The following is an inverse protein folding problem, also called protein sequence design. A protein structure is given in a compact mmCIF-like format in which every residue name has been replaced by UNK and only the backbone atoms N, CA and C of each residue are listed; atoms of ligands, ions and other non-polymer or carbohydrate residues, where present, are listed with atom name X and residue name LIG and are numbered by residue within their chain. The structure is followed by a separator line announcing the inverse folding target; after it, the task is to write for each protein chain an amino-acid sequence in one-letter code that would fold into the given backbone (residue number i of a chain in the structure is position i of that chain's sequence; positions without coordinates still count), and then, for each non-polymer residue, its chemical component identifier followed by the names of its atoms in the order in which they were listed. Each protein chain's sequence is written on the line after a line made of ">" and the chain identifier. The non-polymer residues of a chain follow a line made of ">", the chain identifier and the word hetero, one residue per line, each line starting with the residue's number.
data_IF_229339332440
#
_entry.id   IF_229339332440
#
_cell.length_a   1.000
_cell.length_b   1.000
_cell.length_c   1.000
_cell.angle_alpha   90.00
_cell.angle_beta   90.00
_cell.angle_gamma   90.00
#
_symmetry.space_group_name_H-M   'P 1'
#
loop_
_entity.id
_entity.type
_entity.pdbx_description
1 polymer ?
#
# COMPACT_ATOMS: atom_id res chain seq x y z
N UNK A 1 -25.44 22.42 22.86
CA UNK A 1 -25.54 23.56 21.50
C UNK A 1 -24.98 24.99 22.19
N UNK A 2 -26.29 25.99 22.80
CA UNK A 2 -25.39 27.53 22.89
C UNK A 2 -24.03 27.65 23.20
N UNK A 3 -23.75 26.88 24.58
CA UNK A 3 -22.48 27.11 25.09
C UNK A 3 -21.26 26.16 24.04
N UNK A 4 -21.25 25.32 23.12
CA UNK A 4 -20.83 25.21 21.99
C UNK A 4 -20.44 25.73 20.58
N UNK A 5 -20.93 26.26 20.27
CA UNK A 5 -22.15 27.43 19.62
C UNK A 5 -20.82 28.71 19.95
N UNK A 6 -21.20 29.14 21.48
CA UNK A 6 -19.84 30.63 21.76
C UNK A 6 -19.27 30.04 21.93
N UNK A 7 -18.36 28.62 22.21
CA UNK A 7 -16.86 28.38 22.20
C UNK A 7 -16.42 28.40 20.92
N UNK A 8 -17.15 28.11 20.14
CA UNK A 8 -17.18 28.24 18.04
C UNK A 8 -16.59 29.45 17.97
N UNK A 9 -17.26 30.79 18.05
CA UNK A 9 -17.26 31.89 18.12
C UNK A 9 -15.61 32.55 18.84
N UNK A 10 -15.43 31.62 20.02
CA UNK A 10 -14.32 32.31 20.35
C UNK A 10 -12.61 31.93 19.97
N UNK A 11 -13.03 30.56 19.45
CA UNK A 11 -12.06 30.07 18.31
C UNK A 11 -11.41 31.13 17.70
N UNK A 12 -10.22 31.58 17.67
CA UNK A 12 -9.48 32.13 16.22
C UNK A 12 -9.00 31.00 15.73
N UNK A 13 -9.52 31.06 14.55
CA UNK A 13 -9.75 30.26 13.40
C UNK A 13 -8.16 30.56 12.53
N UNK A 14 -7.59 31.60 12.80
CA UNK A 14 -6.35 32.35 11.99
C UNK A 14 -5.12 31.55 12.57
N UNK A 15 -5.52 31.43 14.41
CA UNK A 15 -4.65 30.30 14.88
C UNK A 15 -4.11 29.34 15.06
N UNK A 16 -5.48 28.81 14.52
CA UNK A 16 -5.70 27.28 14.09
C UNK A 16 -4.97 27.57 13.09
N UNK A 17 -5.77 27.89 11.83
CA UNK A 17 -5.00 27.45 10.67
C UNK A 17 -3.72 27.70 10.80
N UNK A 18 -2.52 28.85 11.43
CA UNK A 18 -1.11 28.71 11.02
C UNK A 18 -1.07 27.79 12.01
N UNK A 19 -1.41 27.12 13.28
CA UNK A 19 -0.98 25.85 13.61
C UNK A 19 -0.67 24.81 12.87
N UNK A 20 -1.87 24.66 12.14
CA UNK A 20 -1.92 23.41 10.96
C UNK A 20 -0.88 24.00 9.72
N UNK A 21 -0.30 24.97 9.54
CA UNK A 21 0.33 25.24 8.69
C UNK A 21 2.17 24.96 9.38
N UNK A 22 2.26 25.19 10.31
CA UNK A 22 3.52 25.04 11.01
C UNK A 22 3.46 23.70 11.46
N UNK A 23 2.52 22.61 11.68
CA UNK A 23 2.96 21.52 12.01
C UNK A 23 3.32 20.73 10.75
N UNK A 24 2.51 21.68 9.45
CA UNK A 24 2.39 20.82 8.05
C UNK A 24 3.86 21.03 7.39
N UNK A 25 4.43 22.00 7.87
CA UNK A 25 6.13 22.81 7.13
C UNK A 25 7.03 21.93 8.45
N UNK A 26 6.36 21.52 9.35
CA UNK A 26 7.40 20.43 10.36
C UNK A 26 7.26 19.05 9.70
N UNK A 27 6.83 18.60 9.31
CA UNK A 27 6.61 17.42 8.66
C UNK A 27 7.30 17.31 6.94
N UNK A 28 7.18 18.39 6.60
CA UNK A 28 7.95 18.59 5.52
C UNK A 28 9.45 19.05 5.54
N UNK A 29 9.89 19.52 6.60
CA UNK A 29 11.55 19.57 6.98
C UNK A 29 11.83 18.56 7.55
N UNK A 30 11.13 17.56 8.48
CA UNK A 30 11.53 15.93 9.22
C UNK A 30 11.49 15.29 7.72
N UNK A 31 10.58 15.24 6.62
CA UNK A 31 10.44 14.02 5.42
C UNK A 31 11.74 14.44 4.46
N UNK A 32 11.99 15.92 4.43
CA UNK A 32 13.37 16.81 3.36
C UNK A 32 14.68 16.23 4.42
N UNK A 33 15.00 15.79 5.42
CA UNK A 33 16.17 14.79 6.07
C UNK A 33 16.43 13.62 5.75
N UNK A 34 14.45 12.61 5.80
CA UNK A 34 15.02 11.61 5.59
C UNK A 34 15.08 10.85 4.85
N UNK A 35 14.54 11.74 3.60
CA UNK A 35 14.27 10.98 2.26
C UNK A 35 15.06 10.85 1.67
N UNK A 36 15.40 9.07 1.04
CA UNK A 36 16.25 8.28 0.39
C UNK A 36 16.10 8.86 -1.20
N UNK A 37 15.24 9.44 -1.65
CA UNK A 37 14.09 9.01 -3.15
C UNK A 37 13.79 10.55 -3.38
N UNK A 38 13.15 10.82 -4.11
CA UNK A 38 12.07 11.70 -4.27
C UNK A 38 10.53 11.69 -4.22
N UNK A 39 9.96 12.29 -3.95
CA UNK A 39 8.48 12.31 -3.54
C UNK A 39 7.71 12.38 -3.94
N UNK A 40 6.94 11.50 -4.22
CA UNK A 40 6.45 10.93 -5.36
C UNK A 40 4.95 11.12 -5.08
N UNK A 41 4.23 11.03 -3.61
CA UNK A 41 3.04 10.66 -2.94
C UNK A 41 3.05 11.10 -1.54
N UNK A 42 2.00 11.72 -1.14
CA UNK A 42 1.68 11.60 -0.24
C UNK A 42 0.10 11.71 0.01
N UNK A 43 -0.35 11.18 1.16
CA UNK A 43 -1.43 10.47 1.38
C UNK A 43 -1.80 10.81 3.04
N UNK A 44 -3.09 11.87 3.25
CA UNK A 44 -3.71 12.17 4.30
C UNK A 44 -4.89 11.61 4.82
N UNK A 45 -4.92 11.50 6.01
CA UNK A 45 -6.26 10.66 6.39
C UNK A 45 -6.45 11.16 7.64
N UNK A 46 -7.84 11.13 8.26
CA UNK A 46 -8.13 10.84 9.35
C UNK A 46 -7.55 10.10 10.44
N UNK A 47 -6.92 10.35 11.51
CA UNK A 47 -6.77 8.77 12.40
C UNK A 47 -7.67 8.32 13.54
N UNK A 48 -8.63 7.33 12.57
CA UNK A 48 -9.30 6.59 13.07
C UNK A 48 -9.10 6.12 13.90
N UNK A 49 -7.70 5.14 14.49
CA UNK A 49 -7.21 4.88 15.78
C UNK A 49 -6.85 5.49 16.77
N UNK A 50 -6.25 6.47 16.88
CA UNK A 50 -6.09 7.80 17.80
C UNK A 50 -7.00 8.50 18.10
N UNK A 51 -8.17 7.92 18.63
CA UNK A 51 -8.95 9.07 18.64
C UNK A 51 -10.21 9.73 17.96
N UNK A 52 -9.66 9.50 16.52
CA UNK A 52 -9.98 10.94 15.54
C UNK A 52 -10.15 12.01 15.44
N UNK A 53 -9.33 12.50 16.42
CA UNK A 53 -9.04 14.27 16.54
C UNK A 53 -7.55 14.87 15.59
N UNK A 54 -7.26 14.11 14.93
CA UNK A 54 -6.09 14.33 13.92
C UNK A 54 -5.98 13.62 12.33
N UNK A 55 -5.28 13.94 11.93
CA UNK A 55 -4.90 13.52 10.37
C UNK A 55 -3.52 13.30 10.64
N UNK A 56 -3.05 11.72 9.84
CA UNK A 56 -1.69 11.28 9.86
C UNK A 56 -1.30 11.44 8.81
N UNK A 57 -0.31 10.90 7.92
CA UNK A 57 0.37 11.19 6.47
C UNK A 57 1.09 9.79 6.05
N UNK A 58 0.70 9.41 5.16
CA UNK A 58 1.86 8.31 4.55
C UNK A 58 2.34 9.28 3.35
N UNK A 59 3.67 8.69 3.20
CA UNK A 59 4.41 9.23 1.96
C UNK A 59 4.94 8.29 0.73
N UNK A 60 4.83 8.25 -0.43
CA UNK A 60 5.17 7.50 -1.57
C UNK A 60 6.67 8.07 -2.03
N UNK A 61 7.94 7.20 -2.50
CA UNK A 61 8.70 8.25 -3.34
C UNK A 61 8.92 7.25 -4.30
N UNK A 62 9.82 7.76 -5.21
CA UNK A 62 10.58 7.70 -6.34
C UNK A 62 9.19 6.24 -8.03
N UNK A 63 8.11 6.31 -7.56
CA UNK A 63 7.21 6.10 -8.42
C UNK A 63 6.06 7.33 -8.44
N UNK A 64 5.25 7.67 -9.52
CA UNK A 64 4.55 8.65 -9.61
C UNK A 64 3.50 8.59 -10.72
N UNK A 65 3.10 6.90 -10.78
CA UNK A 65 2.18 6.59 -11.23
C UNK A 65 0.88 6.81 -10.70
N UNK A 66 -0.06 7.68 -10.49
CA UNK A 66 -1.65 7.48 -9.61
C UNK A 66 -1.84 6.43 -9.25
N UNK A 67 -2.22 5.55 -10.57
CA UNK A 67 -2.91 4.13 -9.98
C UNK A 67 -1.89 3.32 -9.27
N UNK A 68 -0.70 3.09 -9.31
CA UNK A 68 0.26 2.45 -8.59
C UNK A 68 0.46 3.40 -7.20
N UNK A 69 0.36 4.49 -7.33
CA UNK A 69 1.06 5.46 -5.68
C UNK A 69 0.21 5.09 -4.37
N UNK A 70 -0.98 4.51 -5.00
CA UNK A 70 -2.23 4.27 -4.08
C UNK A 70 -1.64 3.47 -3.19
N UNK A 71 -1.07 2.09 -4.11
CA UNK A 71 -0.84 0.96 -3.16
C UNK A 71 1.00 0.82 -2.39
N UNK A 72 1.45 2.11 -2.78
CA UNK A 72 2.82 2.29 -1.69
C UNK A 72 2.88 3.42 -0.50
N UNK A 73 1.26 3.17 -0.11
CA UNK A 73 1.02 3.89 0.98
C UNK A 73 0.74 3.29 1.82
N UNK A 74 2.18 2.98 3.22
CA UNK A 74 1.86 2.17 4.64
C UNK A 74 2.53 2.98 5.37
N UNK A 75 1.76 2.51 6.52
CA UNK A 75 1.86 2.80 7.92
C UNK A 75 0.69 4.22 8.00
N UNK A 76 1.40 5.63 8.65
CA UNK A 76 0.78 7.23 9.00
C UNK A 76 1.67 7.53 10.12
N UNK A 77 1.88 8.72 10.07
CA UNK A 77 2.47 9.27 10.86
C UNK A 77 1.95 10.19 11.23
N UNK A 78 1.16 10.89 12.84
CA UNK A 78 0.43 12.12 12.84
C UNK A 78 1.67 13.27 12.27
N UNK A 79 0.22 13.96 11.29
CA UNK A 79 0.65 14.97 10.61
C UNK A 79 0.30 16.62 11.02
N UNK A 80 -1.04 16.43 11.35
CA UNK A 80 -1.90 17.53 12.35
C UNK A 80 -2.86 16.95 13.70
N UNK A 81 -2.69 17.62 14.95
CA UNK A 81 -3.53 17.82 15.47
C UNK A 81 -3.97 18.23 15.47
N UNK A 82 -5.60 18.29 15.68
CA UNK A 82 -6.28 19.44 16.35
C UNK A 82 -6.91 18.82 17.77
N UNK A 83 -6.68 18.44 18.63
CA UNK A 83 -7.10 17.77 19.81
C UNK A 83 -7.42 19.18 20.52
N UNK A 84 -7.26 20.05 20.54
CA UNK A 84 -6.96 21.61 20.79
C UNK A 84 -8.27 22.13 20.76
N UNK A 85 -8.85 22.24 19.71
CA UNK A 85 -10.16 22.11 18.73
C UNK A 85 -11.32 21.01 19.36
N UNK A 86 -11.16 20.14 19.71
CA UNK A 86 -11.95 18.98 19.79
C UNK A 86 -12.13 19.18 21.59
N UNK A 87 -11.30 19.17 22.16
CA UNK A 87 -11.53 19.69 23.59
C UNK A 87 -11.81 21.02 24.04
N UNK A 88 -12.16 21.87 22.81
CA UNK A 88 -13.16 23.02 23.40
C UNK A 88 -14.69 22.92 22.76
N UNK A 89 -14.82 22.90 21.70
CA UNK A 89 -16.44 22.67 20.90
C UNK A 89 -17.05 21.41 21.73
N UNK A 90 -16.44 20.02 21.51
CA UNK A 90 -16.99 18.96 21.61
C UNK A 90 -17.39 18.68 23.00
N UNK A 91 -18.97 18.91 23.28
CA UNK A 91 -18.77 18.65 24.75
C UNK A 91 -18.79 17.13 24.87
N UNK A 92 -19.33 16.36 26.43
CA UNK A 92 -19.71 15.21 26.90
C UNK A 92 -20.97 15.41 27.14
N UNK A 93 -21.95 15.00 25.47
CA UNK A 93 -23.25 14.70 26.22
C UNK A 93 -23.47 13.90 24.93
N UNK A 94 -24.69 13.46 24.65
CA UNK A 94 -25.18 12.51 23.28
C UNK A 94 -25.18 12.86 22.33
N UNK A 95 -25.26 14.41 22.04
CA UNK A 95 -25.08 15.07 20.53
C UNK A 95 -23.19 15.26 19.90
N UNK A 96 -22.13 14.64 20.97
CA UNK A 96 -20.85 14.66 20.97
C UNK A 96 -20.35 14.42 19.80
N UNK A 97 -20.78 13.22 19.25
CA UNK A 97 -20.71 12.25 17.99
C UNK A 97 -21.41 13.34 16.38
N UNK A 98 -22.25 13.62 16.65
CA UNK A 98 -22.81 14.70 15.62
C UNK A 98 -22.06 15.83 15.72
N UNK A 99 -21.47 16.61 16.51
CA UNK A 99 -20.97 17.84 16.61
C UNK A 99 -19.73 17.49 15.94
N UNK A 100 -19.05 16.63 16.33
CA UNK A 100 -17.31 16.10 16.18
C UNK A 100 -17.28 15.97 14.46
N UNK A 101 -18.71 15.22 14.32
CA UNK A 101 -18.70 14.79 12.50
C UNK A 101 -18.56 15.96 11.72
N UNK A 102 -19.63 17.00 12.13
CA UNK A 102 -19.76 18.53 11.79
C UNK A 102 -18.78 19.20 11.64
N UNK A 103 -17.99 18.94 13.21
CA UNK A 103 -16.86 20.39 13.22
C UNK A 103 -15.43 19.92 12.17
N UNK A 104 -15.24 18.26 11.86
CA UNK A 104 -14.39 17.95 11.22
C UNK A 104 -14.62 17.71 9.68
N UNK A 105 -16.13 17.65 9.12
CA UNK A 105 -16.11 17.42 7.96
C UNK A 105 -16.76 18.70 7.24
N UNK A 106 -17.09 19.88 8.12
CA UNK A 106 -17.85 21.18 7.48
C UNK A 106 -16.57 22.53 7.61
N UNK A 107 -15.65 21.93 8.81
CA UNK A 107 -14.53 23.27 9.22
C UNK A 107 -12.97 22.61 9.16
N UNK A 108 -12.91 21.44 10.05
CA UNK A 108 -11.75 21.30 10.03
C UNK A 108 -11.24 20.62 8.33
N UNK A 109 -11.64 19.88 7.76
CA UNK A 109 -11.66 19.64 6.47
C UNK A 109 -11.09 20.85 5.57
N UNK A 110 -11.96 21.85 5.28
CA UNK A 110 -11.71 22.50 4.70
C UNK A 110 -10.61 23.80 5.35
N UNK A 111 -10.63 24.25 6.95
CA UNK A 111 -9.62 24.52 6.90
C UNK A 111 -8.12 23.45 6.60
N UNK A 112 -8.04 22.64 6.72
CA UNK A 112 -6.86 21.71 6.85
C UNK A 112 -6.87 21.59 5.46
N UNK A 113 -7.55 21.46 4.43
CA UNK A 113 -6.95 21.60 2.37
C UNK A 113 -6.41 22.89 2.13
N UNK A 114 -6.48 24.07 2.83
CA UNK A 114 -6.15 25.75 2.42
C UNK A 114 -4.83 25.87 3.44
N UNK A 115 -4.47 25.23 4.24
CA UNK A 115 -3.67 24.44 5.06
C UNK A 115 -2.43 24.56 4.39
N UNK A 116 -3.00 22.96 3.75
CA UNK A 116 -1.66 22.16 2.70
C UNK A 116 -1.87 22.89 1.58
N UNK A 117 -2.54 23.93 0.97
CA UNK A 117 -2.40 24.91 -0.34
C UNK A 117 -1.50 25.59 -0.12
N UNK A 118 -1.08 26.56 1.23
CA UNK A 118 -0.54 27.43 1.21
C UNK A 118 0.53 26.57 1.80
N UNK A 119 0.83 25.23 2.90
CA UNK A 119 2.58 24.93 2.98
C UNK A 119 3.23 24.55 1.41
N UNK A 120 2.25 24.31 0.42
CA UNK A 120 2.97 23.54 -0.23
C UNK A 120 3.50 25.11 -1.24
N UNK A 121 3.68 25.94 -0.69
CA UNK A 121 4.53 27.36 -1.57
C UNK A 121 5.29 27.84 -0.38
N UNK A 122 5.52 26.58 0.76
CA UNK A 122 6.96 27.39 1.67
C UNK A 122 7.77 27.00 1.42
N UNK A 123 8.77 27.48 2.52
CA UNK A 123 10.55 27.15 1.78
C UNK A 123 10.80 25.63 2.30
N UNK A 124 10.05 25.24 3.32
CA UNK A 124 10.21 24.15 4.14
C UNK A 124 9.98 22.43 2.93
N UNK A 125 8.79 23.06 2.25
CA UNK A 125 8.04 22.14 1.72
C UNK A 125 9.26 22.34 0.03
N UNK A 126 9.46 23.66 -0.63
CA UNK A 126 10.21 24.03 -1.48
C UNK A 126 11.65 23.44 -1.46
N UNK A 127 12.07 22.82 -0.34
CA UNK A 127 13.72 22.31 -0.36
C UNK A 127 13.54 20.78 -0.44
N UNK A 128 12.61 20.08 -0.44
CA UNK A 128 12.23 18.62 -0.62
C UNK A 128 12.42 17.98 -2.48
N UNK A 129 12.91 17.28 -2.49
CA UNK A 129 13.21 16.76 -3.79
C UNK A 129 12.39 15.74 -4.17
N UNK A 130 11.37 16.11 -4.98
CA UNK A 130 10.35 15.50 -5.87
C UNK A 130 10.73 15.21 -6.84
N UNK A 131 9.21 14.49 -7.51
CA UNK A 131 8.79 14.15 -8.59
C UNK A 131 7.99 15.29 -9.08
N UNK A 132 7.67 15.16 -10.74
CA UNK A 132 6.82 15.98 -10.91
C UNK A 132 5.87 15.15 -12.68
N UNK A 133 4.76 14.70 -11.84
CA UNK A 133 3.99 15.59 -11.16
C UNK A 133 4.07 14.76 -9.54
N UNK A 134 3.79 15.44 -8.41
CA UNK A 134 3.97 14.95 -7.15
C UNK A 134 2.23 14.88 -6.61
N UNK A 135 1.79 13.88 -6.07
CA UNK A 135 -0.16 14.04 -6.21
C UNK A 135 0.01 13.87 -4.58
N UNK A 136 -0.96 14.58 -4.17
CA UNK A 136 -1.43 14.93 -2.73
C UNK A 136 -3.02 14.23 -2.54
N UNK A 137 -2.99 13.44 -1.64
CA UNK A 137 -4.34 12.52 -1.76
C UNK A 137 -4.65 13.15 -0.21
N UNK A 138 -6.06 12.67 0.11
CA UNK A 138 -7.27 12.97 1.38
C UNK A 138 -7.83 11.50 1.37
N UNK A 139 -7.86 10.87 2.12
CA UNK A 139 -8.52 9.69 2.38
C UNK A 139 -9.38 10.35 3.79
N UNK A 140 -10.82 9.88 4.04
CA UNK A 140 -11.58 10.00 5.12
C UNK A 140 -11.14 8.94 6.47
N UNK A 141 -10.49 8.14 6.25
CA UNK A 141 -9.87 6.78 7.00
C UNK A 141 -8.69 6.33 5.85
N UNK A 142 -8.06 5.79 6.95
CA UNK A 142 -6.78 4.68 6.34
C UNK A 142 -7.45 3.75 5.12
N UNK A 143 -8.41 2.99 5.15
CA UNK A 143 -8.98 2.04 4.29
C UNK A 143 -9.93 2.69 3.49
N UNK A 144 -10.14 4.11 3.53
CA UNK A 144 -11.06 4.66 2.28
C UNK A 144 -10.40 5.16 1.25
N UNK A 145 -11.16 4.74 -0.16
CA UNK A 145 -10.66 5.14 -0.99
C UNK A 145 -10.36 6.64 -0.87
N UNK A 146 -8.97 7.08 -1.32
CA UNK A 146 -8.22 8.39 -1.51
C UNK A 146 -8.56 9.29 -2.52
N UNK A 147 -8.85 10.61 -2.51
CA UNK A 147 -9.14 11.44 -4.00
C UNK A 147 -8.01 12.09 -3.61
N UNK A 148 -7.78 12.63 -5.01
CA UNK A 148 -6.54 13.87 -5.43
C UNK A 148 -7.19 15.04 -4.98
N UNK A 149 -5.95 15.61 -3.26
CA UNK A 149 -6.41 16.51 -3.29
C UNK A 149 -5.35 17.95 -4.18
N UNK A 150 -4.43 17.72 -4.26
CA UNK A 150 -3.20 18.70 -5.09
C UNK A 150 -2.88 17.54 -6.14
N UNK A 151 -2.33 18.18 -7.45
CA UNK A 151 -1.81 17.71 -8.03
C UNK A 151 -0.37 18.58 -8.48
N UNK A 152 0.54 18.79 -7.66
CA UNK A 152 1.94 19.35 -8.15
C UNK A 152 3.04 19.36 -8.82
N UNK A 153 3.29 20.06 -9.61
CA UNK A 153 3.57 20.13 -11.21
C UNK A 153 2.74 19.85 -12.13
N UNK A 154 3.56 20.20 -13.78
CA UNK A 154 2.59 20.29 -14.78
C UNK A 154 3.20 19.09 -15.51
N UNK A 155 3.77 18.13 -15.55
CA UNK A 155 4.13 17.19 -16.32
C UNK A 155 3.51 15.86 -16.27
N UNK A 156 3.24 15.15 -17.65
CA UNK A 156 2.72 13.61 -17.19
C UNK A 156 3.32 12.73 -16.35
N UNK A 157 2.60 12.10 -15.28
CA UNK A 157 3.41 11.20 -14.44
C UNK A 157 4.49 10.39 -15.58
N UNK A 158 5.65 9.55 -14.71
CA UNK A 158 6.45 8.69 -15.48
C UNK A 158 5.80 7.13 -14.67
N UNK A 159 4.84 6.74 -15.88
CA UNK A 159 4.87 5.28 -15.78
C UNK A 159 5.77 4.27 -16.12
N UNK A 160 6.13 3.38 -15.05
CA UNK A 160 7.48 2.20 -15.29
C UNK A 160 7.05 1.74 -16.52
N UNK A 161 7.66 1.36 -17.38
CA UNK A 161 7.80 0.06 -17.99
C UNK A 161 8.03 -1.22 -16.84
N UNK A 162 7.45 -2.13 -17.85
CA UNK A 162 8.02 -3.63 -16.59
C UNK A 162 9.50 -3.65 -16.20
N UNK A 163 10.42 -3.21 -17.19
CA UNK A 163 11.92 -3.40 -16.58
C UNK A 163 12.33 -2.22 -15.53
N UNK A 164 11.69 -0.94 -15.48
CA UNK A 164 11.52 0.02 -14.57
C UNK A 164 11.10 -0.61 -13.49
N UNK A 165 9.64 -1.12 -13.38
CA UNK A 165 8.76 -1.82 -12.15
C UNK A 165 9.81 -3.05 -11.33
N UNK A 166 10.29 -3.97 -12.35
CA UNK A 166 10.98 -4.50 -11.56
C UNK A 166 12.94 -4.23 -10.34
N UNK A 167 13.33 -3.00 -11.14
CA UNK A 167 14.65 -2.50 -11.01
C UNK A 167 14.04 -1.66 -9.69
N UNK A 168 12.81 -0.39 -9.74
CA UNK A 168 13.06 0.53 -9.08
C UNK A 168 12.33 0.17 -8.21
N UNK A 169 11.22 -0.78 -7.97
CA UNK A 169 9.90 -1.53 -7.05
C UNK A 169 10.48 -2.49 -6.43
N UNK A 170 10.79 -3.41 -7.58
CA UNK A 170 11.08 -5.00 -6.82
C UNK A 170 12.30 -5.15 -6.31
N UNK A 171 13.61 -4.95 -6.86
CA UNK A 171 14.05 -4.82 -6.02
C UNK A 171 15.18 -3.93 -5.61
N UNK A 172 15.19 -2.91 -5.62
CA UNK A 172 14.91 -1.98 -4.50
C UNK A 172 14.57 -1.51 -3.29
N UNK A 173 12.98 -2.08 -3.27
CA UNK A 173 12.62 -2.72 -1.76
C UNK A 173 12.52 -3.66 -1.57
N UNK A 174 12.69 -4.54 -2.11
CA UNK A 174 13.15 -6.34 -1.65
C UNK A 174 13.89 -6.82 -2.24
N UNK A 175 15.32 -6.46 -1.97
CA UNK A 175 17.00 -6.67 -2.60
C UNK A 175 16.68 -8.29 -2.64
N UNK A 176 16.58 -9.04 -2.15
CA UNK A 176 16.62 -10.24 -1.79
C UNK A 176 16.37 -11.24 -2.98
N UNK A 177 15.15 -10.25 -4.15
CA UNK A 177 14.42 -10.87 -5.68
C UNK A 177 15.59 -10.82 -6.44
N UNK A 178 16.96 -10.27 -6.31
CA UNK A 178 18.07 -10.13 -6.82
C UNK A 178 18.60 -11.53 -7.03
N UNK A 179 18.92 -12.02 -6.28
CA UNK A 179 19.46 -13.24 -5.80
C UNK A 179 18.42 -14.39 -6.54
N UNK A 180 17.29 -14.12 -6.43
CA UNK A 180 16.04 -15.27 -7.30
C UNK A 180 16.04 -14.59 -8.53
N UNK A 181 15.96 -13.41 -9.37
CA UNK A 181 15.27 -13.52 -10.41
C UNK A 181 16.78 -13.65 -11.52
N UNK A 182 15.85 -14.65 -12.71
CA UNK A 182 17.23 -14.62 -14.03
C UNK A 182 17.82 -16.18 -13.40
N UNK A 183 17.38 -16.80 -12.04
CA UNK A 183 18.01 -18.12 -11.74
C UNK A 183 16.42 -19.46 -12.14
N UNK A 184 17.72 -20.72 -12.60
CA UNK A 184 17.03 -21.61 -12.88
C UNK A 184 16.12 -22.17 -12.18
N UNK A 185 17.32 -22.32 -10.55
CA UNK A 185 16.93 -23.21 -9.22
C UNK A 185 16.48 -21.94 -8.08
N UNK A 186 15.82 -22.45 -7.43
CA UNK A 186 15.72 -21.31 -6.30
C UNK A 186 16.79 -21.35 -5.32
N UNK A 187 17.13 -20.36 -5.06
CA UNK A 187 18.47 -20.19 -3.69
C UNK A 187 17.85 -20.74 -2.43
N UNK A 188 18.62 -22.31 -2.24
CA UNK A 188 18.33 -22.92 -0.71
C UNK A 188 18.73 -22.40 0.50
N UNK A 189 19.37 -20.91 0.26
CA UNK A 189 19.38 -19.81 1.47
C UNK A 189 19.95 -18.74 1.11
N UNK A 190 18.70 -17.59 1.21
CA UNK A 190 19.16 -16.30 0.22
C UNK A 190 20.31 -15.87 1.71
N UNK A 191 21.25 -15.59 1.36
CA UNK A 191 23.07 -15.32 1.66
C UNK A 191 22.81 -13.80 1.96
N UNK A 192 22.03 -12.79 2.57
CA UNK A 192 22.94 -12.15 3.50
C UNK A 192 23.17 -12.19 5.53
N UNK A 193 23.59 -11.60 6.09
CA UNK A 193 24.45 -11.99 7.35
C UNK A 193 23.05 -11.10 8.31
N UNK A 194 22.49 -10.79 7.60
CA UNK A 194 21.02 -9.86 8.45
C UNK A 194 19.70 -9.81 8.08
N UNK A 195 19.37 -10.74 7.00
CA UNK A 195 18.00 -10.98 6.57
C UNK A 195 17.73 -12.59 6.27
N UNK A 196 17.79 -13.43 7.12
CA UNK A 196 17.08 -14.90 7.04
C UNK A 196 15.68 -14.84 6.47
N UNK A 197 15.16 -14.36 5.20
CA UNK A 197 13.96 -14.93 4.41
C UNK A 197 13.22 -15.86 3.95
N UNK A 198 12.27 -16.19 4.58
CA UNK A 198 11.65 -18.05 4.51
C UNK A 198 11.33 -17.86 3.36
N UNK A 199 10.59 -18.51 3.45
CA UNK A 199 10.19 -19.04 1.95
C UNK A 199 8.57 -18.66 1.81
N UNK A 200 7.90 -18.77 2.89
CA UNK A 200 6.96 -17.71 3.19
C UNK A 200 6.63 -16.76 3.45
N UNK A 201 7.83 -15.58 3.83
CA UNK A 201 7.89 -14.17 3.59
C UNK A 201 7.81 -14.04 2.47
N UNK A 202 8.21 -14.79 1.42
CA UNK A 202 8.78 -14.30 -0.11
C UNK A 202 7.29 -14.77 -0.25
N UNK A 203 6.58 -15.83 -0.04
CA UNK A 203 5.20 -16.49 -0.73
C UNK A 203 4.69 -15.25 -0.43
N UNK A 204 4.44 -14.44 0.82
CA UNK A 204 3.35 -13.36 1.50
C UNK A 204 3.70 -12.15 0.56
N UNK A 205 5.10 -11.57 -0.41
CA UNK A 205 5.20 -10.45 -0.47
C UNK A 205 4.88 -10.49 -2.28
N UNK A 206 5.11 -11.64 -2.71
CA UNK A 206 4.84 -12.51 -4.58
C UNK A 206 3.01 -12.36 -4.58
N UNK A 207 2.58 -12.78 -3.19
CA UNK A 207 1.01 -12.75 -3.40
C UNK A 207 0.25 -11.20 -2.91
N UNK A 208 1.21 -10.18 -2.42
CA UNK A 208 0.75 -9.06 -2.45
C UNK A 208 0.82 -8.76 -3.38
N UNK A 209 1.90 -8.59 -4.71
CA UNK A 209 2.05 -8.04 -5.90
C UNK A 209 0.72 -9.40 -6.73
N UNK A 210 0.27 -10.10 -6.79
CA UNK A 210 -0.87 -10.61 -6.95
C UNK A 210 -2.26 -10.19 -7.21
N UNK A 211 -2.05 -10.03 -5.73
CA UNK A 211 -3.50 -9.05 -5.44
C UNK A 211 -3.61 -7.83 -6.18
N UNK A 212 -2.34 -6.95 -6.12
CA UNK A 212 -2.15 -5.37 -6.50
C UNK A 212 -2.10 -5.56 -7.59
N UNK A 213 -1.66 -6.12 -8.21
CA UNK A 213 -1.55 -6.02 -9.65
C UNK A 213 -2.41 -6.68 -10.73
N UNK A 214 -2.40 -7.69 -10.05
CA UNK A 214 -3.14 -8.94 -10.91
C UNK A 214 -4.75 -8.94 -10.56
N UNK A 215 -5.43 -8.91 -9.27
CA UNK A 215 -6.84 -9.06 -8.99
C UNK A 215 -7.17 -7.54 -8.69
N UNK A 216 -6.46 -6.61 -8.79
CA UNK A 216 -7.23 -4.92 -8.67
C UNK A 216 -6.85 -4.96 -9.85
N UNK A 217 -6.85 -5.76 -11.06
CA UNK A 217 -6.42 -5.14 -12.44
C UNK A 217 -6.07 -4.12 -12.60
N UNK A 218 -4.62 -3.59 -12.19
CA UNK A 218 -4.42 -2.07 -12.01
C UNK A 218 -3.25 -2.17 -13.02
N UNK A 219 -1.80 -3.13 -13.13
CA UNK A 219 -1.13 -3.56 -13.91
C UNK A 219 -0.84 -4.87 -14.15
N UNK A 220 -1.74 -5.51 -15.07
CA UNK A 220 -1.54 -6.86 -15.38
C UNK A 220 -0.09 -7.46 -15.83
N UNK A 221 0.41 -6.73 -17.01
CA UNK A 221 1.64 -6.95 -17.69
C UNK A 221 3.01 -6.89 -16.35
N UNK A 222 3.03 -6.09 -15.28
CA UNK A 222 3.89 -6.41 -14.15
C UNK A 222 4.24 -7.93 -13.72
N UNK A 223 2.69 -8.59 -13.56
CA UNK A 223 2.96 -9.38 -13.03
C UNK A 223 3.30 -10.90 -14.26
N UNK A 224 3.31 -10.31 -15.29
CA UNK A 224 3.83 -11.37 -16.58
C UNK A 224 5.42 -11.11 -15.90
N UNK A 225 5.71 -9.60 -16.41
CA UNK A 225 7.16 -9.42 -16.06
C UNK A 225 7.84 -10.36 -14.92
N UNK A 226 7.35 -10.17 -13.95
CA UNK A 226 7.68 -10.74 -12.34
C UNK A 226 7.54 -12.45 -12.91
N UNK A 227 6.57 -13.10 -13.41
CA UNK A 227 6.86 -14.49 -13.83
C UNK A 227 7.76 -15.26 -15.03
N UNK A 228 8.12 -13.99 -16.08
CA UNK A 228 9.14 -13.91 -16.26
C UNK A 228 10.48 -14.58 -15.60
N UNK A 229 10.89 -14.03 -15.13
CA UNK A 229 12.07 -14.07 -14.10
C UNK A 229 12.23 -15.33 -13.15
N UNK A 230 10.68 -16.04 -12.29
CA UNK A 230 10.86 -16.52 -11.33
C UNK A 230 11.35 -18.01 -11.83
N UNK A 231 12.37 -18.65 -10.79
CA UNK A 231 12.57 -19.81 -11.66
C UNK A 231 11.78 -20.84 -11.65
N UNK A 232 12.33 -21.90 -12.14
CA UNK A 232 10.57 -22.74 -13.13
C UNK A 232 10.94 -24.13 -12.35
N UNK A 233 11.57 -24.31 -11.21
CA UNK A 233 12.34 -25.60 -10.91
C UNK A 233 11.43 -25.70 -9.66
N UNK A 234 10.79 -26.75 -9.39
CA UNK A 234 9.50 -26.77 -8.39
C UNK A 234 10.47 -27.71 -6.89
N UNK A 235 11.44 -28.41 -7.48
CA UNK A 235 12.24 -29.08 -6.43
C UNK A 235 12.80 -28.71 -5.08
N UNK A 236 13.54 -27.56 -5.06
CA UNK A 236 13.55 -25.98 -4.49
C UNK A 236 12.97 -25.79 -3.56
N UNK A 237 11.59 -25.47 -3.77
CA UNK A 237 10.06 -25.53 -3.26
C UNK A 237 10.13 -26.26 -1.69
N UNK A 238 9.36 -25.56 -0.60
CA UNK A 238 9.15 -26.60 0.52
C UNK A 238 8.17 -25.92 0.86
N UNK A 239 8.16 -24.84 1.01
CA UNK A 239 6.66 -24.06 1.34
C UNK A 239 5.11 -24.28 0.67
N UNK A 240 4.24 -24.99 1.19
CA UNK A 240 2.88 -24.81 0.29
C UNK A 240 2.54 -23.39 -0.42
N UNK A 241 2.64 -22.52 0.86
CA UNK A 241 2.42 -21.32 0.41
C UNK A 241 2.93 -20.48 -1.17
N UNK A 242 4.45 -20.89 -1.31
CA UNK A 242 5.24 -20.53 -2.11
C UNK A 242 5.07 -21.02 -3.61
N UNK A 243 4.80 -22.68 -3.34
CA UNK A 243 4.21 -23.32 -4.53
C UNK A 243 2.57 -23.01 -4.65
N UNK A 244 1.77 -22.58 -4.10
CA UNK A 244 0.66 -22.09 -4.51
C UNK A 244 0.35 -20.42 -4.86
N UNK A 245 1.66 -19.54 -4.70
CA UNK A 245 1.51 -17.93 -5.19
C UNK A 245 2.22 -18.54 -6.62
N UNK A 246 3.55 -19.42 -6.50
CA UNK A 246 4.34 -19.66 -7.89
C UNK A 246 3.16 -20.52 -9.07
N UNK A 247 2.67 -21.10 -8.49
CA UNK A 247 1.46 -21.68 -9.95
C UNK A 247 0.58 -20.71 -10.29
N UNK A 248 0.30 -19.48 -9.79
CA UNK A 248 -0.61 -18.72 -9.35
C UNK A 248 -0.09 -17.55 -10.76
N UNK A 249 1.18 -17.23 -10.08
CA UNK A 249 2.29 -16.49 -11.98
C UNK A 249 2.10 -17.15 -12.76
N UNK A 250 2.71 -18.81 -13.31
CA UNK A 250 2.30 -19.47 -14.20
C UNK A 250 1.09 -19.69 -14.84
N UNK A 251 -0.17 -19.69 -14.04
CA UNK A 251 -1.18 -19.71 -13.95
C UNK A 251 -2.00 -18.51 -15.17
N UNK A 252 -1.63 -17.12 -14.70
CA UNK A 252 -1.68 -15.98 -15.48
C UNK A 252 -1.08 -16.10 -16.28
N UNK A 253 0.15 -16.40 -16.53
CA UNK A 253 1.46 -16.01 -17.72
C UNK A 253 1.49 -17.33 -18.66
N UNK A 254 -0.01 -18.05 -18.24
CA UNK A 254 -0.30 -19.16 -19.66
C UNK A 254 0.63 -20.20 -19.59
N UNK A 255 1.65 -20.63 -18.76
CA UNK A 255 2.39 -21.73 -18.38
C UNK A 255 1.46 -22.63 -17.46
N UNK A 256 0.75 -23.17 -17.79
CA UNK A 256 -0.01 -24.57 -17.02
C UNK A 256 0.52 -25.55 -16.82
N UNK A 257 1.88 -25.74 -17.35
CA UNK A 257 2.65 -27.04 -16.94
C UNK A 257 3.54 -26.77 -16.09
N UNK A 258 4.37 -25.73 -16.19
CA UNK A 258 4.56 -24.82 -14.50
C UNK A 258 3.74 -25.02 -13.55
N UNK A 259 2.71 -24.33 -13.61
CA UNK A 259 1.94 -24.30 -12.71
C UNK A 259 1.82 -25.68 -12.27
N UNK A 260 0.86 -26.50 -12.92
CA UNK A 260 0.63 -27.78 -12.57
C UNK A 260 1.67 -28.49 -11.65
N UNK A 261 3.08 -28.48 -12.34
CA UNK A 261 4.47 -28.76 -11.47
C UNK A 261 4.18 -28.41 -10.14
N UNK A 262 4.13 -27.38 -9.54
CA UNK A 262 4.15 -26.27 -8.51
C UNK A 262 3.32 -27.22 -7.45
N UNK A 263 1.42 -27.42 -8.36
CA UNK A 263 0.45 -28.03 -7.68
C UNK A 263 0.42 -29.60 -6.97
N UNK A 264 1.24 -30.24 -8.38
CA UNK A 264 1.13 -31.30 -7.91
C UNK A 264 1.99 -32.07 -6.14
N UNK A 265 3.25 -31.15 -5.89
CA UNK A 265 4.17 -30.79 -5.23
C UNK A 265 3.57 -30.57 -3.68
N UNK A 266 2.57 -29.95 -3.23
CA UNK A 266 1.49 -29.34 -2.55
C UNK A 266 1.75 -31.11 -1.49
N UNK A 267 1.91 -30.20 -0.16
CA UNK A 267 1.95 -31.12 1.04
C UNK A 267 0.73 -31.57 1.89
N UNK A 268 0.73 -32.11 2.73
CA UNK A 268 -0.60 -32.19 3.40
C UNK A 268 0.07 -31.51 4.78
N UNK A 269 -0.83 -30.76 5.05
CA UNK A 269 -0.63 -29.29 6.20
C UNK A 269 -2.16 -28.74 6.38
N UNK A 270 -2.36 -28.55 8.23
CA UNK A 270 -3.64 -27.91 8.47
C UNK A 270 -4.45 -27.04 7.84
N UNK A 271 -3.86 -26.13 7.54
CA UNK A 271 -4.18 -25.21 6.87
C UNK A 271 -4.14 -24.90 5.09
N UNK A 272 -3.79 -26.13 4.69
CA UNK A 272 -3.44 -26.20 3.14
C UNK A 272 -4.95 -25.67 1.85
N UNK A 273 -6.00 -26.31 2.73
CA UNK A 273 -7.34 -26.04 2.32
C UNK A 273 -7.49 -24.77 1.87
N UNK A 274 -7.52 -23.80 2.89
CA UNK A 274 -8.05 -22.43 3.02
C UNK A 274 -6.77 -22.01 2.01
N UNK A 275 -5.47 -22.44 2.17
CA UNK A 275 -4.56 -21.19 1.15
C UNK A 275 -4.95 -21.39 -0.17
N UNK A 276 -4.98 -22.45 -0.60
CA UNK A 276 -5.34 -23.35 -1.65
C UNK A 276 -7.12 -22.37 -2.15
N UNK A 277 -7.80 -22.83 -1.33
CA UNK A 277 -9.04 -21.59 -1.39
C UNK A 277 -9.45 -20.39 -1.98
N UNK A 278 -8.09 -19.39 -1.42
CA UNK A 278 -7.64 -18.12 -1.37
C UNK A 278 -7.19 -17.93 -2.52
N UNK A 279 -5.99 -19.09 -3.22
CA UNK A 279 -5.59 -18.83 -4.35
C UNK A 279 -5.88 -19.12 -5.28
N UNK A 280 -7.04 -20.06 -5.37
CA UNK A 280 -7.81 -20.24 -6.50
C UNK A 280 -8.32 -19.52 -7.69
N UNK A 281 -8.11 -18.49 -7.29
CA UNK A 281 -9.09 -17.24 -8.57
C UNK A 281 -7.82 -17.06 -9.28
N UNK A 282 -6.76 -17.10 -9.12
CA UNK A 282 -5.39 -17.33 -9.95
C UNK A 282 -5.38 -18.37 -10.98
N UNK A 283 -5.69 -19.26 -10.84
CA UNK A 283 -5.90 -20.78 -11.01
C UNK A 283 -7.18 -20.58 -12.58
N UNK A 284 -7.56 -19.93 -13.17
CA UNK A 284 -8.91 -19.68 -13.36
C UNK A 284 -8.61 -20.29 -14.61
N UNK A 285 -7.66 -20.67 -15.63
CA UNK A 285 -7.05 -20.69 -16.58
C UNK A 285 -6.83 -21.85 -16.66
N UNK A 286 -6.93 -22.76 -15.26
CA UNK A 286 -6.75 -24.17 -15.70
C UNK A 286 -7.77 -25.14 -15.05
N UNK A 287 -9.34 -24.05 -14.84
CA UNK A 287 -10.47 -24.85 -13.98
C UNK A 287 -11.15 -26.15 -15.29
N UNK A 288 -10.55 -25.54 -16.74
CA UNK A 288 -10.93 -27.10 -17.37
C UNK A 288 -9.98 -28.22 -17.25
N UNK A 289 -8.64 -27.90 -16.99
CA UNK A 289 -7.37 -29.15 -16.97
C UNK A 289 -7.39 -30.31 -15.79
N UNK A 290 -8.02 -31.46 -16.60
CA UNK A 290 -8.54 -32.50 -16.32
C UNK A 290 -7.41 -32.96 -14.21
N UNK A 291 -6.18 -32.99 -14.95
CA UNK A 291 -5.33 -32.54 -14.10
C UNK A 291 -5.63 -31.94 -12.77
N UNK A 292 -5.79 -30.60 -13.22
CA UNK A 292 -6.19 -29.52 -11.92
C UNK A 292 -7.34 -29.75 -10.68
N UNK A 293 -7.98 -30.42 -11.85
CA UNK A 293 -9.57 -31.52 -11.16
C UNK A 293 -9.37 -32.52 -10.45
N UNK A 294 -8.06 -32.81 -10.80
CA UNK A 294 -7.81 -34.30 -9.61
C UNK A 294 -7.09 -33.67 -8.56
N UNK A 295 -6.12 -32.54 -8.91
CA UNK A 295 -5.42 -31.79 -7.71
C UNK A 295 -6.60 -31.01 -6.67
N UNK A 296 -7.54 -30.61 -7.11
CA UNK A 296 -8.38 -29.91 -5.96
C UNK A 296 -9.08 -30.63 -5.55
N UNK A 297 -9.55 -31.99 -6.00
CA UNK A 297 -10.21 -33.06 -5.26
C UNK A 297 -9.42 -33.77 -4.12
N UNK A 298 -7.99 -33.74 -4.40
CA UNK A 298 -6.83 -34.13 -3.56
C UNK A 298 -7.09 -32.94 -2.32
N UNK A 299 -6.72 -32.11 -2.62
CA UNK A 299 -6.74 -31.18 -1.55
C UNK A 299 -7.39 -30.82 -0.67
N UNK A 300 -9.21 -31.12 -1.25
CA UNK A 300 -10.28 -30.79 -0.47
C UNK A 300 -10.37 -32.29 0.49
N UNK A 301 -9.83 -33.80 0.14
CA UNK A 301 -9.46 -34.51 0.91
C UNK A 301 -8.88 -34.44 1.93
N UNK A 302 -7.64 -33.86 1.65
CA UNK A 302 -6.59 -33.34 2.74
C UNK A 302 -7.13 -32.66 3.82
N UNK A 303 -7.99 -31.56 3.57
CA UNK A 303 -8.46 -30.83 4.92
C UNK A 303 -9.75 -31.60 5.61
N UNK A 304 -9.72 -32.98 5.68
CA UNK A 304 -10.80 -33.35 6.37
C UNK A 304 -9.76 -34.04 7.50
#
# INVERSE_FOLDING_TARGET
>A
MRKSISQLTQISWEEVFIKTVDQLDTNWKELGTDLSGELSGALFFWDDTQGNVGLSVCFAIDNNDPDDLLNEFDGGESAVDFDFVFSKVVPACEESERIQSSLKNELLDVLFEKAVAYSLTRTDFLKIKKMDPLYIYRAYAHNEPPTILFKVGKNKPEILDAKGFIQRRILKDHPYFSQIFGKEEWAEQYQDKFNEISQDDLAETLNHFLFTYWKEESKPEYIKAIAELLPIASKTVRSNRLRLVLAGYFSIDKKPELALQHLRELKEEEHLSTHFLWAREYFSSLEENPEFKEIVQRVKAMGR
#
